data_IF_629226487702
#
_entry.id   IF_629226487702
#
_cell.length_a   1.000
_cell.length_b   1.000
_cell.length_c   1.000
_cell.angle_alpha   90.00
_cell.angle_beta   90.00
_cell.angle_gamma   90.00
#
_symmetry.space_group_name_H-M   'P 1'
#
loop_
_entity.id
_entity.type
_entity.pdbx_description
1 polymer ?
#
# COMPACT_ATOMS: atom_id res chain seq x y z
N UNK A 1 35.78 -11.32 -67.66
CA UNK A 1 34.50 -10.63 -67.73
C UNK A 1 33.93 -11.49 -66.19
N UNK A 2 33.53 -10.54 -65.58
CA UNK A 2 33.00 -10.60 -64.03
C UNK A 2 31.63 -10.39 -63.96
N UNK A 3 31.00 -11.20 -63.39
CA UNK A 3 29.54 -11.39 -63.50
C UNK A 3 29.11 -10.63 -62.35
N UNK A 4 28.53 -9.64 -62.05
CA UNK A 4 27.70 -8.94 -60.37
C UNK A 4 26.83 -9.46 -60.37
N UNK A 5 26.74 -10.86 -59.30
CA UNK A 5 25.42 -11.10 -58.68
C UNK A 5 24.52 -10.20 -57.89
N UNK A 6 23.89 -9.41 -58.61
CA UNK A 6 22.56 -8.62 -57.85
C UNK A 6 21.82 -9.51 -56.63
N UNK A 7 22.16 -9.45 -55.48
CA UNK A 7 21.68 -9.65 -54.62
C UNK A 7 20.04 -8.95 -54.52
N UNK A 8 19.21 -9.65 -54.53
CA UNK A 8 17.65 -9.26 -54.50
C UNK A 8 17.30 -8.51 -53.06
N UNK A 9 16.90 -7.39 -53.65
CA UNK A 9 16.38 -6.63 -52.12
C UNK A 9 15.25 -6.52 -51.98
N UNK A 10 14.71 -7.49 -50.78
CA UNK A 10 13.18 -7.44 -50.68
C UNK A 10 12.73 -6.47 -50.13
N UNK A 11 11.55 -6.00 -50.74
CA UNK A 11 11.06 -4.60 -50.57
C UNK A 11 9.47 -5.11 -50.10
N UNK A 12 9.37 -4.35 -49.27
CA UNK A 12 8.15 -4.48 -48.30
C UNK A 12 7.22 -3.53 -49.20
N UNK A 13 6.17 -4.69 -49.78
CA UNK A 13 4.66 -3.69 -49.40
C UNK A 13 4.16 -2.77 -49.27
N UNK A 14 3.51 -1.66 -49.59
CA UNK A 14 2.50 -0.88 -49.16
C UNK A 14 1.55 -1.87 -48.16
N UNK A 15 0.76 -2.30 -48.73
CA UNK A 15 -0.22 -3.24 -48.23
C UNK A 15 0.68 -4.52 -46.99
N UNK A 16 1.22 -5.05 -47.04
CA UNK A 16 2.21 -5.40 -46.10
C UNK A 16 2.48 -4.56 -44.57
N UNK A 17 2.61 -3.21 -44.97
CA UNK A 17 2.99 -2.42 -43.77
C UNK A 17 1.22 -1.58 -43.40
N UNK A 18 0.85 -1.67 -44.11
CA UNK A 18 -0.48 -1.24 -43.50
C UNK A 18 -1.29 -2.19 -42.97
N UNK A 19 -1.48 -3.63 -43.04
CA UNK A 19 -2.24 -4.66 -42.41
C UNK A 19 -0.88 -4.37 -41.14
N UNK A 20 0.49 -4.65 -41.46
CA UNK A 20 0.30 -4.90 -39.78
C UNK A 20 0.51 -3.87 -39.23
N UNK A 21 0.48 -2.43 -39.44
CA UNK A 21 -0.17 -1.38 -38.30
C UNK A 21 -1.98 -1.44 -37.76
N UNK A 22 -2.49 -1.82 -38.77
CA UNK A 22 -3.96 -2.60 -38.66
C UNK A 22 -4.29 -3.59 -37.32
N UNK A 23 -3.50 -4.18 -37.97
CA UNK A 23 -3.55 -5.56 -36.49
C UNK A 23 -2.91 -4.99 -35.39
N UNK A 24 -1.86 -4.23 -34.96
CA UNK A 24 -1.22 -3.63 -34.23
C UNK A 24 -2.26 -2.68 -33.53
N UNK A 25 -2.86 -1.70 -33.95
CA UNK A 25 -4.11 -1.06 -33.67
C UNK A 25 -5.05 -1.77 -32.84
N UNK A 26 -5.32 -2.60 -33.57
CA UNK A 26 -6.43 -3.50 -32.85
C UNK A 26 -6.07 -4.42 -32.06
N UNK A 27 -4.99 -5.15 -31.55
CA UNK A 27 -4.32 -5.73 -30.56
C UNK A 27 -4.30 -4.61 -29.06
N UNK A 28 -3.48 -3.78 -29.59
CA UNK A 28 -3.17 -2.54 -28.90
C UNK A 28 -4.54 -1.63 -28.08
N UNK A 29 -5.67 -2.04 -28.64
CA UNK A 29 -6.91 -1.34 -28.20
C UNK A 29 -7.08 -2.03 -27.01
N UNK A 30 -6.95 -3.64 -26.93
CA UNK A 30 -7.78 -4.33 -25.96
C UNK A 30 -6.97 -4.85 -24.63
N UNK A 31 -5.69 -4.42 -25.29
CA UNK A 31 -4.64 -4.57 -23.82
C UNK A 31 -4.88 -3.23 -23.19
N UNK A 32 -5.07 -2.08 -23.91
CA UNK A 32 -4.92 -0.66 -23.04
C UNK A 32 -6.13 -0.71 -21.62
N UNK A 33 -7.49 -1.38 -22.29
CA UNK A 33 -8.11 -1.65 -21.41
C UNK A 33 -8.00 -2.44 -19.94
N UNK A 34 -7.41 -3.42 -20.60
CA UNK A 34 -7.35 -4.52 -19.53
C UNK A 34 -5.89 -4.24 -18.49
N UNK A 35 -5.18 -3.25 -19.08
CA UNK A 35 -3.99 -2.83 -17.72
C UNK A 35 -4.41 -1.93 -16.70
N UNK A 36 -5.29 -1.15 -16.81
CA UNK A 36 -5.67 -0.38 -15.65
C UNK A 36 -6.00 -0.96 -14.39
N UNK A 37 -6.82 -2.23 -14.89
CA UNK A 37 -6.99 -3.69 -13.38
C UNK A 37 -6.21 -4.39 -13.14
N UNK A 38 -4.99 -4.51 -13.67
CA UNK A 38 -3.62 -5.46 -13.56
C UNK A 38 -2.99 -4.45 -12.85
N UNK A 39 -2.69 -3.25 -12.84
CA UNK A 39 -2.12 -1.92 -11.98
C UNK A 39 -2.41 -1.98 -10.98
N UNK A 40 -3.57 -1.48 -10.98
CA UNK A 40 -4.95 -1.68 -9.30
C UNK A 40 -4.41 -3.07 -8.38
N UNK A 41 -4.26 -4.16 -8.91
CA UNK A 41 -4.27 -5.56 -8.41
C UNK A 41 -2.65 -5.80 -7.86
N UNK A 42 -1.61 -5.18 -8.78
CA UNK A 42 -0.33 -5.08 -8.59
C UNK A 42 -0.09 -4.29 -7.33
N UNK A 43 -0.65 -2.77 -7.06
CA UNK A 43 -0.90 -2.10 -5.94
C UNK A 43 -1.32 -2.68 -4.80
N UNK A 44 -2.57 -3.09 -5.14
CA UNK A 44 -3.21 -3.81 -3.76
C UNK A 44 -1.88 -5.02 -3.82
N UNK A 45 -1.84 -5.98 -4.21
CA UNK A 45 -0.38 -6.69 -3.70
C UNK A 45 0.58 -6.14 -3.01
N UNK A 46 0.72 -4.63 -3.61
CA UNK A 46 1.97 -4.57 -2.93
C UNK A 46 1.70 -4.02 -1.26
N UNK A 47 0.81 -3.58 -1.45
CA UNK A 47 0.03 -2.64 -0.45
C UNK A 47 -0.16 -4.03 1.12
N UNK A 48 -0.78 -5.08 0.70
CA UNK A 48 -0.34 -6.55 1.60
C UNK A 48 0.35 -6.70 1.98
N UNK A 49 1.69 -6.29 0.82
CA UNK A 49 3.15 -6.84 1.51
C UNK A 49 3.76 -5.95 2.30
N UNK A 50 3.87 -4.52 2.30
CA UNK A 50 3.92 -3.77 3.28
C UNK A 50 3.32 -3.06 4.20
N UNK A 51 2.12 -3.59 4.24
CA UNK A 51 1.97 -3.70 6.03
C UNK A 51 2.37 -4.91 6.61
N UNK A 52 2.31 -6.25 5.74
CA UNK A 52 2.50 -7.34 6.46
C UNK A 52 4.27 -7.16 7.12
N UNK A 53 5.11 -6.33 6.18
CA UNK A 53 6.45 -5.93 6.61
C UNK A 53 6.17 -4.89 8.13
N UNK A 54 5.31 -3.98 8.04
CA UNK A 54 5.64 -3.02 8.92
C UNK A 54 4.88 -4.00 10.34
N UNK A 55 4.10 -4.83 9.62
CA UNK A 55 3.84 -5.73 11.06
C UNK A 55 4.51 -6.12 11.57
N UNK A 56 5.44 -7.21 11.17
CA UNK A 56 7.07 -7.81 11.49
C UNK A 56 7.87 -6.58 12.47
N UNK A 57 7.94 -5.70 11.59
CA UNK A 57 8.43 -4.51 12.21
C UNK A 57 8.42 -4.01 13.32
N UNK A 58 7.07 -3.91 13.89
CA UNK A 58 6.27 -3.45 15.20
C UNK A 58 6.49 -4.85 16.08
N UNK A 59 6.22 -6.01 15.97
CA UNK A 59 6.48 -6.96 16.70
C UNK A 59 7.92 -7.13 16.97
N UNK A 60 9.05 -6.99 16.09
CA UNK A 60 10.57 -6.88 16.38
C UNK A 60 10.56 -5.59 17.73
N UNK A 61 10.02 -4.59 17.20
CA UNK A 61 10.24 -3.59 18.17
C UNK A 61 9.55 -4.20 19.36
N UNK A 62 8.55 -4.66 19.50
CA UNK A 62 7.70 -4.60 20.62
C UNK A 62 8.61 -5.09 21.83
N UNK A 63 9.33 -6.82 20.98
CA UNK A 63 10.04 -7.31 21.72
C UNK A 63 11.27 -7.14 22.39
N UNK A 64 12.11 -5.79 21.98
CA UNK A 64 12.77 -5.37 22.28
C UNK A 64 12.66 -4.05 23.04
N UNK A 65 11.16 -3.35 23.48
CA UNK A 65 10.94 -2.43 24.10
C UNK A 65 10.01 -2.49 24.87
N UNK A 66 9.14 -4.14 25.01
CA UNK A 66 8.16 -3.84 25.65
C UNK A 66 6.86 -2.93 25.36
N UNK A 67 7.04 -2.35 24.58
CA UNK A 67 6.17 -1.67 24.09
C UNK A 67 6.02 -1.50 22.13
N UNK A 68 4.64 -1.00 21.92
CA UNK A 68 4.51 -0.48 21.00
C UNK A 68 4.65 1.12 20.55
N UNK A 69 5.64 1.51 19.21
CA UNK A 69 5.74 3.14 19.12
C UNK A 69 4.32 3.87 19.31
N UNK A 70 4.33 4.58 20.62
CA UNK A 70 3.47 5.70 20.69
C UNK A 70 2.74 6.76 19.24
N UNK A 71 2.03 6.39 18.36
CA UNK A 71 1.02 7.33 17.54
C UNK A 71 1.76 8.58 18.01
N UNK A 72 2.89 9.73 17.28
CA UNK A 72 2.99 10.94 17.99
C UNK A 72 1.53 11.73 17.91
N UNK A 73 0.99 12.39 18.48
CA UNK A 73 -0.24 12.96 18.30
C UNK A 73 -1.08 13.43 19.09
N UNK A 74 -0.96 13.52 20.40
CA UNK A 74 -1.88 14.54 21.39
C UNK A 74 -1.18 15.71 21.82
N UNK A 75 -1.59 17.09 20.75
CA UNK A 75 -1.66 18.10 21.84
C UNK A 75 -3.20 18.16 22.74
N UNK A 76 -4.03 17.04 22.65
CA UNK A 76 -5.23 17.04 23.02
C UNK A 76 -5.80 15.76 23.38
N UNK A 77 -6.67 14.85 24.27
CA UNK A 77 -6.95 13.92 24.10
C UNK A 77 -7.83 14.02 23.46
N UNK A 78 -8.06 12.94 22.26
CA UNK A 78 -8.45 12.39 20.81
C UNK A 78 -7.51 13.08 19.97
N UNK A 79 -6.02 13.46 19.69
CA UNK A 79 -5.07 13.61 19.14
C UNK A 79 -3.53 12.64 19.26
N UNK A 80 -3.73 11.26 18.18
CA UNK A 80 -4.29 11.35 16.70
C UNK A 80 -3.45 10.12 15.97
N UNK A 81 -3.58 10.10 14.66
CA UNK A 81 -3.12 9.12 13.94
C UNK A 81 -1.74 9.20 13.13
N UNK A 82 -0.76 8.13 12.98
CA UNK A 82 0.66 8.59 12.38
C UNK A 82 0.11 7.98 10.88
N UNK A 83 0.37 9.04 9.87
CA UNK A 83 -0.25 8.77 8.62
C UNK A 83 0.79 9.54 7.70
N UNK A 84 1.29 8.20 6.54
CA UNK A 84 2.56 8.50 5.87
C UNK A 84 2.38 9.34 4.49
N UNK A 85 1.42 10.75 4.86
CA UNK A 85 1.05 11.94 4.56
C UNK A 85 1.39 12.63 5.08
N UNK A 86 1.74 12.97 6.23
CA UNK A 86 1.89 13.94 7.51
C UNK A 86 3.05 13.81 7.91
N UNK A 87 3.81 14.81 8.80
CA UNK A 87 4.84 14.99 10.14
C UNK A 87 4.55 13.83 10.91
N UNK A 88 3.35 13.37 11.47
CA UNK A 88 3.29 12.20 12.62
C UNK A 88 3.65 10.78 11.95
N UNK A 89 3.83 10.49 10.71
CA UNK A 89 4.48 9.75 10.56
C UNK A 89 5.89 9.19 10.61
N UNK A 90 6.93 10.58 10.17
CA UNK A 90 7.69 10.57 10.53
C UNK A 90 8.37 10.18 12.02
N UNK A 91 6.94 10.28 13.49
CA UNK A 91 7.80 9.98 14.18
C UNK A 91 7.92 8.79 14.33
N UNK A 92 6.95 7.54 13.81
CA UNK A 92 7.01 6.54 14.05
C UNK A 92 7.69 5.69 12.96
N UNK A 93 8.62 6.38 11.62
CA UNK A 93 9.44 6.24 10.91
C UNK A 93 10.62 6.18 11.62
N UNK A 94 10.82 7.11 12.65
CA UNK A 94 12.44 7.71 13.65
C UNK A 94 12.25 6.49 14.55
N UNK A 95 11.09 5.93 15.22
CA UNK A 95 11.14 5.09 16.31
C UNK A 95 11.54 3.69 15.72
N UNK A 96 11.18 3.16 14.33
CA UNK A 96 11.59 2.02 13.33
C UNK A 96 12.51 2.37 12.71
N UNK A 97 13.38 3.40 12.79
CA UNK A 97 14.64 3.47 11.83
C UNK A 97 15.50 2.45 12.05
N UNK A 98 15.65 1.36 13.22
CA UNK A 98 16.49 0.23 12.91
C UNK A 98 15.94 -1.19 12.65
N UNK A 99 14.54 -0.92 12.45
CA UNK A 99 13.89 -2.36 11.73
C UNK A 99 13.67 -2.60 10.68
N UNK A 100 13.04 -1.60 9.95
CA UNK A 100 12.62 -1.08 8.20
C UNK A 100 12.37 0.30 8.01
N UNK A 101 12.55 0.75 6.82
CA UNK A 101 12.46 1.91 5.90
C UNK A 101 10.93 1.52 5.64
N UNK A 102 10.27 2.49 6.43
CA UNK A 102 8.79 3.00 6.48
C UNK A 102 8.20 3.22 4.92
N UNK A 103 7.54 2.22 4.32
CA UNK A 103 7.17 2.35 2.94
C UNK A 103 6.04 3.39 2.91
N UNK A 104 5.52 3.73 1.86
CA UNK A 104 4.69 4.64 1.73
C UNK A 104 3.23 3.78 0.58
N UNK A 105 2.19 4.31 0.74
CA UNK A 105 1.27 4.04 -0.32
C UNK A 105 1.76 3.98 -1.71
N UNK A 106 1.14 3.08 -3.13
CA UNK A 106 1.73 3.56 -4.16
C UNK A 106 1.01 4.96 -4.27
N UNK A 107 0.16 5.18 -4.12
CA UNK A 107 -0.68 6.05 -4.60
C UNK A 107 -0.40 7.17 -3.67
N UNK A 108 -0.48 7.64 -2.74
CA UNK A 108 0.15 8.22 -1.74
C UNK A 108 -0.84 9.49 -1.89
N UNK A 109 -1.71 9.59 -1.26
CA UNK A 109 -2.80 10.65 -1.63
C UNK A 109 -2.76 11.54 0.49
N UNK A 110 -1.81 12.12 -0.01
CA UNK A 110 -2.05 13.02 1.62
C UNK A 110 -3.20 13.76 2.12
N UNK A 111 -4.06 14.06 1.05
CA UNK A 111 -5.28 14.60 1.95
C UNK A 111 -6.24 13.94 2.88
N UNK A 112 -5.95 14.02 3.72
CA UNK A 112 -6.45 13.72 4.89
C UNK A 112 -6.13 12.36 5.58
N UNK A 113 -7.00 11.80 6.14
CA UNK A 113 -7.09 10.27 7.13
C UNK A 113 -7.74 9.14 6.16
N UNK A 114 -7.40 8.39 6.59
CA UNK A 114 -7.60 6.92 5.20
C UNK A 114 -9.35 6.36 5.45
N UNK A 115 -9.72 6.64 6.84
CA UNK A 115 -11.16 6.72 6.93
C UNK A 115 -11.92 7.74 6.14
N UNK A 116 -11.68 8.25 5.86
CA UNK A 116 -12.27 9.52 4.55
C UNK A 116 -12.04 9.07 3.29
N UNK A 117 -11.64 7.83 2.90
CA UNK A 117 -11.32 6.86 1.90
C UNK A 117 -10.19 6.92 0.80
N UNK A 118 -8.97 7.64 1.20
CA UNK A 118 -7.93 8.15 0.73
C UNK A 118 -6.69 6.66 0.43
N UNK A 119 -6.08 7.09 -0.10
CA UNK A 119 -4.71 5.80 0.06
C UNK A 119 -3.90 5.91 0.39
N UNK A 120 -3.31 5.70 1.71
CA UNK A 120 -1.95 5.82 2.69
C UNK A 120 -2.25 4.86 3.62
N UNK A 121 -1.35 5.68 4.42
CA UNK A 121 -0.89 4.04 5.60
C UNK A 121 -1.41 4.96 6.83
N UNK A 122 -2.35 4.47 7.65
CA UNK A 122 -2.25 4.93 9.23
C UNK A 122 -1.95 3.95 10.37
N UNK A 123 -1.92 4.68 11.25
CA UNK A 123 -1.22 3.80 12.43
C UNK A 123 -1.35 4.75 13.56
N UNK A 124 -2.20 3.73 14.29
CA UNK A 124 -2.81 4.79 15.83
C UNK A 124 -2.24 3.09 17.08
N UNK A 125 -2.06 3.77 18.30
CA UNK A 125 -1.75 2.80 19.53
C UNK A 125 -2.28 3.35 20.40
N UNK A 126 -2.80 4.62 20.98
CA UNK A 126 -3.04 5.48 21.91
C UNK A 126 -4.34 5.08 22.61
N UNK A 127 -4.94 5.05 23.97
CA UNK A 127 -6.28 5.14 24.54
C UNK A 127 -7.36 4.11 23.98
N UNK A 128 -6.88 2.52 24.04
CA UNK A 128 -7.55 1.43 24.11
C UNK A 128 -7.28 0.65 24.88
N UNK A 129 -7.62 0.50 26.14
CA UNK A 129 -7.40 -0.65 26.91
C UNK A 129 -5.88 -0.09 27.73
N UNK A 130 -4.71 -0.80 27.17
CA UNK A 130 -3.30 0.08 27.43
C UNK A 130 -2.54 0.55 26.60
N UNK A 131 -1.73 1.86 26.86
CA UNK A 131 -0.73 2.24 25.67
C UNK A 131 0.18 1.79 25.60
N UNK A 132 0.66 1.55 24.01
CA UNK A 132 1.88 1.00 24.00
C UNK A 132 1.36 -0.70 24.25
N UNK A 133 0.43 -1.05 24.14
CA UNK A 133 0.28 -2.82 24.49
C UNK A 133 -0.97 -3.16 23.43
N UNK A 134 -0.97 -2.44 22.46
CA UNK A 134 -1.50 -2.50 21.25
C UNK A 134 -1.44 -1.74 20.20
N UNK A 135 -1.81 -2.19 18.79
CA UNK A 135 -1.81 -0.80 17.51
C UNK A 135 -2.77 -1.32 16.54
N UNK A 136 -2.82 -0.43 16.06
CA UNK A 136 -3.65 -0.88 14.37
C UNK A 136 -3.36 0.31 13.02
N UNK A 137 -3.05 -0.63 12.21
CA UNK A 137 -2.73 -0.36 11.26
C UNK A 137 -4.21 -0.20 10.10
N UNK A 138 -4.05 0.70 9.15
CA UNK A 138 -5.11 1.33 8.73
C UNK A 138 -4.77 1.32 7.38
N UNK A 139 -5.54 0.67 5.81
CA UNK A 139 -5.13 0.65 4.71
C UNK A 139 -6.39 0.44 3.71
N UNK A 140 -6.03 1.60 2.48
CA UNK A 140 -6.96 1.16 1.70
C UNK A 140 -6.96 0.33 0.08
N UNK A 141 -7.44 -0.82 -0.25
CA UNK A 141 -7.51 -1.28 -1.10
C UNK A 141 -8.35 -0.89 -2.57
N UNK A 142 -7.70 -0.73 -3.28
CA UNK A 142 -8.65 -0.47 -4.70
C UNK A 142 -9.81 -1.36 -5.27
N UNK A 143 -9.56 -2.40 -4.89
CA UNK A 143 -10.22 -3.41 -5.11
C UNK A 143 -10.88 -4.09 -3.79
N UNK A 144 -11.27 -3.40 -2.45
CA UNK A 144 -11.50 -4.20 -1.34
C UNK A 144 -11.89 -5.84 -1.08
N UNK A 145 -11.13 -6.57 -0.17
CA UNK A 145 -12.14 -7.73 -0.08
C UNK A 145 -13.60 -7.82 0.97
N UNK A 146 -14.66 -8.30 0.36
CA UNK A 146 -15.84 -8.24 1.43
C UNK A 146 -15.76 -8.20 3.19
N UNK A 147 -14.81 -9.02 3.43
CA UNK A 147 -13.79 -9.43 4.80
C UNK A 147 -12.90 -7.79 4.88
N UNK A 148 -13.67 -7.42 5.92
CA UNK A 148 -12.77 -6.09 6.69
C UNK A 148 -12.74 -6.41 7.87
N UNK A 149 -11.75 -7.77 8.71
CA UNK A 149 -11.50 -8.17 9.77
C UNK A 149 -11.20 -6.06 10.58
N UNK A 150 -12.14 -6.36 11.51
CA UNK A 150 -11.48 -5.26 12.57
C UNK A 150 -10.56 -5.62 13.45
N UNK A 151 -10.16 -4.36 14.03
CA UNK A 151 -9.01 -4.82 15.02
C UNK A 151 -9.89 -4.77 16.36
N UNK A 152 -9.75 -5.94 17.42
CA UNK A 152 -9.37 -5.85 18.62
C UNK A 152 -8.76 -5.27 19.61
N UNK A 153 -8.70 -4.00 20.12
CA UNK A 153 -8.14 -3.65 20.99
C UNK A 153 -8.10 -4.09 22.31
N UNK A 154 -7.17 -3.80 23.57
CA UNK A 154 -6.88 -4.44 24.68
C UNK A 154 -8.27 -4.31 25.28
N UNK A 155 -8.93 -3.36 25.44
CA UNK A 155 -10.29 -2.67 25.80
C UNK A 155 -11.43 -4.20 25.53
N UNK A 156 -11.18 -4.95 24.77
CA UNK A 156 -12.13 -6.00 24.10
C UNK A 156 -12.95 -4.84 22.87
N UNK A 157 -12.32 -3.86 22.75
CA UNK A 157 -13.31 -2.96 21.95
C UNK A 157 -13.28 -3.52 20.00
N UNK A 158 -13.54 -3.69 19.23
CA UNK A 158 -13.44 -3.49 17.86
C UNK A 158 -13.47 -2.43 17.23
N UNK A 159 -12.93 -1.96 16.29
CA UNK A 159 -12.77 -0.97 15.57
C UNK A 159 -12.39 -1.51 13.67
N UNK A 160 -13.58 -0.77 13.26
CA UNK A 160 -13.69 -1.15 11.80
C UNK A 160 -13.91 0.40 11.54
N UNK A 161 -13.23 0.52 9.96
CA UNK A 161 -13.76 1.78 9.45
C UNK A 161 -13.96 1.45 8.21
N UNK A 162 -15.48 1.51 7.67
CA UNK A 162 -15.71 1.63 6.25
C UNK A 162 -15.03 1.01 5.16
N UNK A 163 -14.70 1.51 4.32
CA UNK A 163 -13.53 1.02 3.45
C UNK A 163 -12.94 1.11 3.49
N UNK A 164 -11.97 0.95 4.38
CA UNK A 164 -10.67 0.45 4.69
C UNK A 164 -10.37 -1.04 5.28
N UNK A 165 -9.21 -1.71 5.08
CA UNK A 165 -8.69 -2.55 5.90
C UNK A 165 -7.67 -2.61 7.48
N UNK A 166 -8.14 -3.05 8.59
CA UNK A 166 -7.76 -2.70 9.51
C UNK A 166 -6.70 -4.18 9.65
N UNK A 167 -5.74 -3.91 10.15
CA UNK A 167 -4.93 -4.91 10.66
C UNK A 167 -4.16 -4.19 11.98
N UNK A 168 -3.99 -5.33 13.23
CA UNK A 168 -3.76 -4.78 14.22
C UNK A 168 -3.66 -6.21 15.39
N UNK A 169 -3.25 -5.38 16.58
CA UNK A 169 -2.61 -6.61 17.63
C UNK A 169 -2.70 -5.69 18.95
N UNK A 170 -3.41 -6.83 20.11
CA UNK A 170 -3.33 -6.51 21.59
C UNK A 170 -2.37 -7.69 22.04
N UNK A 171 -1.59 -7.21 22.87
CA UNK A 171 -0.25 -8.26 23.49
C UNK A 171 -0.82 -8.68 24.91
N UNK A 172 -2.17 -7.99 26.01
CA UNK A 172 -2.59 -7.73 26.87
C UNK A 172 -2.24 -7.14 27.63
N UNK A 173 -2.81 -6.33 28.36
CA UNK A 173 -2.32 -5.43 29.41
C UNK A 173 -1.83 -6.36 30.90
N UNK A 174 -0.53 -6.23 31.51
CA UNK A 174 -0.24 -6.86 32.79
C UNK A 174 -0.86 -6.21 33.75
#
# INVERSE_FOLDING_TARGET
MNIYKRKKKNSFTLIELLVVIAIIGLLSSVILVSLSSVRAKARDSRRKSDIAQIRKALELYYADNEQYPLSGGAASPNGGWSNSGDGSWDTLKSALLGYIALPSDPINDTTGWSAGGKYNYDYYSLNSGCAGQWYMLVYKLEKPDISRPGVKACNDTNFNYANTITSGMCQKCQ
#
